data_IF_291780575461
#
_entry.id   IF_291780575461
#
_cell.length_a   1.000
_cell.length_b   1.000
_cell.length_c   1.000
_cell.angle_alpha   90.00
_cell.angle_beta   90.00
_cell.angle_gamma   90.00
#
_symmetry.space_group_name_H-M   'P 1'
#
loop_
_entity.id
_entity.type
_entity.pdbx_description
1 polymer ?
#
# COMPACT_ATOMS: atom_id res chain seq x y z
N UNK A 1 -3.27 2.01 29.70
CA UNK A 1 -1.85 1.73 29.28
C UNK A 1 -2.96 -0.34 28.74
N UNK A 2 -2.84 -1.00 27.86
CA UNK A 2 -3.79 -2.14 27.60
C UNK A 2 -2.18 -3.14 26.77
N UNK A 3 -2.64 -4.53 27.76
CA UNK A 3 -1.38 -4.95 27.22
C UNK A 3 -1.97 -5.73 25.92
N UNK A 4 -1.38 -5.49 24.98
CA UNK A 4 -1.24 -6.10 23.67
C UNK A 4 -0.61 -6.75 22.80
N UNK A 5 -1.09 -7.90 22.31
CA UNK A 5 -0.16 -8.53 21.03
C UNK A 5 -0.32 -8.26 19.66
N UNK A 6 0.72 -7.96 18.94
CA UNK A 6 0.23 -7.48 17.68
C UNK A 6 0.03 -9.08 16.15
N UNK A 7 -0.94 -9.21 15.91
CA UNK A 7 -0.92 -10.29 15.28
C UNK A 7 -0.77 -9.80 13.76
N UNK A 8 -0.81 -11.25 12.55
CA UNK A 8 -1.14 -10.50 11.24
C UNK A 8 -0.95 -12.29 10.80
N UNK A 9 -2.21 -11.97 9.68
CA UNK A 9 -2.63 -12.89 9.08
C UNK A 9 -2.19 -12.94 7.76
N UNK A 10 -1.54 -12.08 6.95
CA UNK A 10 -0.86 -12.12 5.77
C UNK A 10 0.64 -11.92 5.74
N UNK A 11 1.26 -12.02 4.58
CA UNK A 11 2.67 -11.85 4.94
C UNK A 11 3.00 -9.95 4.59
N UNK A 12 1.63 -9.31 3.97
CA UNK A 12 2.00 -8.11 4.06
C UNK A 12 0.68 -7.52 4.26
N UNK A 13 -0.27 -7.67 5.29
CA UNK A 13 -1.73 -7.45 6.02
C UNK A 13 -1.69 -6.29 7.36
N UNK A 14 -2.94 -5.71 7.70
CA UNK A 14 -2.33 -4.96 8.76
C UNK A 14 -2.26 -5.54 10.26
N UNK A 15 -2.23 -5.12 11.24
CA UNK A 15 -1.38 -6.11 12.19
C UNK A 15 -2.80 -5.67 13.25
N UNK A 16 -3.18 -6.50 13.94
CA UNK A 16 -3.95 -6.28 14.92
C UNK A 16 -3.91 -6.42 16.44
N UNK A 17 -4.12 -5.79 16.82
CA UNK A 17 -3.93 -5.84 18.42
C UNK A 17 -5.07 -7.15 18.92
N UNK A 18 -4.68 -7.72 20.14
CA UNK A 18 -5.36 -8.82 20.76
C UNK A 18 -4.58 -8.95 21.86
N UNK A 19 -5.39 -9.47 23.19
CA UNK A 19 -4.75 -9.84 24.24
C UNK A 19 -4.14 -10.72 24.71
N UNK A 20 -3.17 -10.76 24.85
CA UNK A 20 -2.19 -12.13 24.99
C UNK A 20 -2.73 -13.17 26.32
N UNK A 21 -4.06 -12.29 27.19
CA UNK A 21 -3.77 -13.23 28.53
C UNK A 21 -2.77 -13.37 29.68
N UNK A 22 -3.12 -14.67 29.86
CA UNK A 22 -1.71 -15.32 30.54
C UNK A 22 -1.02 -16.09 29.79
N UNK A 23 -1.00 -16.34 28.34
CA UNK A 23 0.06 -16.80 27.58
C UNK A 23 1.65 -16.22 27.09
N UNK A 24 2.41 -16.89 27.23
CA UNK A 24 4.04 -16.34 27.19
C UNK A 24 4.49 -16.20 25.73
N UNK A 25 4.14 -15.21 25.06
CA UNK A 25 3.94 -15.24 23.43
C UNK A 25 5.02 -14.42 22.80
N UNK A 26 5.89 -14.90 22.03
CA UNK A 26 6.88 -14.04 21.74
C UNK A 26 6.69 -13.88 20.09
N UNK A 27 7.02 -12.92 19.46
CA UNK A 27 7.36 -12.71 18.47
C UNK A 27 8.00 -13.77 17.24
N UNK A 28 7.04 -14.45 15.90
CA UNK A 28 7.22 -15.37 15.38
C UNK A 28 6.61 -16.24 15.82
N UNK A 29 5.81 -16.62 16.86
CA UNK A 29 4.83 -17.37 17.43
C UNK A 29 3.62 -17.37 16.44
N UNK A 30 3.14 -18.37 16.36
CA UNK A 30 1.54 -18.42 15.42
C UNK A 30 0.01 -18.51 16.64
N UNK A 31 -0.68 -17.97 16.67
CA UNK A 31 -1.57 -18.36 17.16
C UNK A 31 -2.87 -18.21 16.87
N UNK A 32 -3.71 -18.79 17.59
CA UNK A 32 -5.43 -19.13 17.67
C UNK A 32 -5.87 -18.13 17.65
N UNK A 33 -6.50 -17.11 17.51
CA UNK A 33 -7.47 -15.95 17.37
C UNK A 33 -9.03 -16.05 16.81
N UNK A 34 -10.06 -15.39 17.13
CA UNK A 34 -11.75 -15.27 16.88
C UNK A 34 -11.50 -13.79 16.40
N UNK A 35 -11.87 -13.86 14.94
CA UNK A 35 -12.13 -12.62 14.06
C UNK A 35 -13.61 -12.47 14.01
N UNK A 36 -13.68 -11.15 13.06
CA UNK A 36 -15.19 -11.21 12.68
C UNK A 36 -15.37 -12.37 11.61
N UNK A 37 -14.21 -12.62 11.04
CA UNK A 37 -14.78 -14.18 10.02
C UNK A 37 -14.44 -15.53 10.45
N UNK A 38 -14.90 -15.60 11.51
CA UNK A 38 -14.39 -17.10 12.49
C UNK A 38 -13.10 -16.63 13.23
N UNK A 39 -12.55 -18.13 13.50
CA UNK A 39 -11.02 -18.72 14.11
C UNK A 39 -10.06 -18.66 12.79
N UNK A 40 -9.10 -17.80 13.45
CA UNK A 40 -8.37 -17.41 12.21
C UNK A 40 -6.69 -17.89 12.71
N UNK A 41 -5.94 -18.23 11.88
CA UNK A 41 -4.52 -18.87 12.41
C UNK A 41 -3.82 -17.69 12.34
N UNK A 42 -2.76 -17.03 12.60
CA UNK A 42 -2.14 -15.70 12.93
C UNK A 42 -0.81 -15.91 13.27
N UNK A 43 0.12 -15.23 12.79
CA UNK A 43 1.62 -14.78 13.03
C UNK A 43 1.89 -13.49 13.81
N UNK A 44 2.41 -13.91 15.01
CA UNK A 44 2.80 -13.01 15.76
C UNK A 44 3.65 -11.76 15.55
N UNK A 45 3.61 -10.50 15.09
CA UNK A 45 4.68 -9.42 14.26
C UNK A 45 5.55 -8.74 15.58
N UNK A 46 4.24 -8.66 16.56
CA UNK A 46 5.06 -7.72 18.11
C UNK A 46 4.41 -8.45 18.91
N UNK A 47 5.65 -8.26 19.31
CA UNK A 47 5.91 -9.21 21.00
C UNK A 47 4.71 -8.39 22.63
N UNK A 48 4.17 -9.16 23.27
CA UNK A 48 3.56 -8.92 23.84
C UNK A 48 3.81 -6.65 24.58
N UNK A 49 3.13 -5.72 24.27
CA UNK A 49 3.77 -4.31 25.07
C UNK A 49 2.38 -3.57 25.25
N UNK A 50 2.60 -2.79 25.92
CA UNK A 50 1.60 -1.84 26.67
C UNK A 50 1.45 -0.82 25.46
N UNK A 51 0.46 -0.47 25.00
CA UNK A 51 -0.43 0.59 24.24
C UNK A 51 -1.34 1.77 24.72
N UNK A 52 -1.62 2.73 24.52
CA UNK A 52 -2.54 3.59 25.08
C UNK A 52 -3.71 3.17 24.57
N UNK A 53 -4.88 3.68 25.25
CA UNK A 53 -6.05 3.14 25.10
C UNK A 53 -6.69 3.71 23.44
N UNK A 54 -6.20 4.96 23.22
CA UNK A 54 -6.18 5.17 21.71
C UNK A 54 -5.85 4.52 20.50
N UNK A 55 -5.00 3.40 20.45
CA UNK A 55 -4.71 2.64 19.72
C UNK A 55 -5.55 1.33 19.49
N UNK A 56 -6.29 1.25 20.40
CA UNK A 56 -7.04 -0.19 20.45
C UNK A 56 -8.53 -0.27 19.89
N UNK A 57 -9.00 -0.98 19.45
CA UNK A 57 -9.77 -1.39 18.88
C UNK A 57 -11.30 -1.85 19.84
N UNK A 58 -11.91 -1.45 20.27
CA UNK A 58 -12.68 -2.06 21.52
C UNK A 58 -14.08 -2.74 20.25
N UNK A 59 -14.65 -4.10 21.13
CA UNK A 59 -13.59 -4.73 22.50
C UNK A 59 -12.68 -5.44 21.85
N UNK A 60 -11.43 -5.41 22.85
CA UNK A 60 -10.34 -6.17 22.28
C UNK A 60 -10.46 -7.28 22.54
N UNK A 61 -10.40 -8.25 21.38
CA UNK A 61 -10.52 -9.41 21.13
C UNK A 61 -9.10 -10.29 21.73
N UNK A 62 -9.20 -11.57 22.22
CA UNK A 62 -8.31 -11.79 23.12
C UNK A 62 -7.86 -13.64 21.83
N UNK A 63 -6.53 -13.51 22.55
CA UNK A 63 -5.92 -15.02 21.91
C UNK A 63 -6.62 -16.37 22.78
N UNK A 64 -6.61 -17.05 21.70
CA UNK A 64 -7.85 -18.42 22.35
C UNK A 64 -6.38 -18.97 22.79
N UNK A 65 -5.46 -19.17 22.11
CA UNK A 65 -4.10 -20.15 22.58
C UNK A 65 -2.68 -20.00 21.43
N UNK A 66 -1.68 -20.13 22.00
CA UNK A 66 -0.59 -20.47 21.38
C UNK A 66 -1.46 -21.57 20.06
N UNK A 67 -0.43 -21.53 18.53
CA UNK A 67 -0.56 -22.89 18.10
C UNK A 67 0.09 -24.40 18.05
N UNK A 68 -0.56 -24.91 17.89
CA UNK A 68 -0.05 -26.49 18.32
C UNK A 68 0.70 -27.10 17.15
N UNK A 69 1.74 -27.79 16.98
CA UNK A 69 1.75 -28.62 15.66
C UNK A 69 1.27 -28.72 14.81
N UNK A 70 -0.14 -29.62 15.37
CA UNK A 70 -0.84 -30.09 14.54
C UNK A 70 -1.68 -29.02 14.27
N UNK A 71 -1.68 -27.55 14.72
CA UNK A 71 -2.13 -26.34 13.99
C UNK A 71 -1.28 -26.08 12.83
N UNK A 72 0.09 -25.97 12.53
CA UNK A 72 0.73 -25.72 11.69
C UNK A 72 0.40 -26.65 10.37
N UNK A 73 -0.20 -27.97 10.74
CA UNK A 73 -0.25 -28.99 9.55
C UNK A 73 -1.07 -28.87 9.28
N UNK A 74 -2.26 -28.39 10.05
CA UNK A 74 -3.81 -28.18 9.44
C UNK A 74 -3.90 -26.62 8.52
N UNK A 75 -2.92 -25.92 8.88
CA UNK A 75 -2.79 -24.89 8.24
C UNK A 75 -2.05 -25.08 6.71
N UNK A 76 -0.66 -25.90 7.01
CA UNK A 76 -0.38 -26.46 5.75
C UNK A 76 -1.19 -27.19 4.44
N UNK A 77 -2.00 -28.08 4.82
CA UNK A 77 -3.21 -28.91 4.54
C UNK A 77 -4.04 -27.37 3.91
N UNK A 78 -4.64 -27.07 4.29
CA UNK A 78 -5.22 -25.74 4.12
C UNK A 78 -5.09 -24.67 2.73
N UNK A 79 -3.61 -24.82 2.96
CA UNK A 79 -3.13 -23.97 1.61
C UNK A 79 -2.89 -25.07 0.30
N UNK A 80 -2.62 -26.52 0.72
CA UNK A 80 -2.96 -27.15 -0.65
C UNK A 80 -4.26 -27.04 -1.12
N UNK A 81 -5.35 -27.43 0.05
CA UNK A 81 -6.87 -26.97 -0.69
C UNK A 81 -7.08 -25.62 -1.10
N UNK A 82 -6.59 -24.71 -0.92
CA UNK A 82 -6.56 -23.61 -1.14
C UNK A 82 -6.46 -23.25 -3.19
N UNK A 83 -5.01 -24.14 -3.33
CA UNK A 83 -4.75 -24.14 -4.48
C UNK A 83 -5.65 -25.10 -5.70
N UNK A 84 -5.89 -26.42 -5.13
CA UNK A 84 -6.83 -26.90 -5.68
C UNK A 84 -8.67 -26.02 -5.81
N UNK A 85 -8.50 -25.60 -4.86
CA UNK A 85 -10.15 -24.78 -4.63
C UNK A 85 -9.75 -23.53 -5.71
N UNK A 86 -8.81 -22.79 -5.72
CA UNK A 86 -8.76 -22.01 -6.80
C UNK A 86 -8.99 -22.26 -8.36
N UNK A 87 -7.83 -23.61 -8.36
CA UNK A 87 -7.83 -24.42 -9.79
C UNK A 87 -9.67 -24.96 -10.26
N UNK A 88 -10.60 -25.43 -9.24
CA UNK A 88 -11.98 -25.63 -9.56
C UNK A 88 -12.69 -24.40 -10.03
N UNK A 89 -12.69 -23.53 -8.72
CA UNK A 89 -13.49 -22.11 -9.16
C UNK A 89 -13.31 -21.80 -10.64
N UNK A 90 -11.88 -21.35 -10.88
CA UNK A 90 -11.44 -21.05 -12.28
C UNK A 90 -11.51 -21.57 -13.52
N UNK A 91 -12.04 -22.78 -13.38
CA UNK A 91 -12.54 -24.22 -14.34
C UNK A 91 -14.19 -23.65 -14.20
N UNK A 92 -14.68 -23.39 -13.12
CA UNK A 92 -15.93 -23.16 -13.22
C UNK A 92 -16.45 -21.66 -13.78
N UNK A 93 -15.89 -20.93 -13.35
CA UNK A 93 -15.85 -19.34 -13.73
C UNK A 93 -16.10 -19.38 -15.86
N UNK A 94 -15.09 -20.30 -16.17
CA UNK A 94 -14.75 -20.28 -17.81
C UNK A 94 -16.34 -20.99 -17.91
N UNK A 95 -16.52 -22.25 -17.53
CA UNK A 95 -17.88 -22.76 -17.72
C UNK A 95 -19.05 -21.73 -18.03
N UNK A 96 -18.98 -21.24 -16.92
CA UNK A 96 -20.31 -20.21 -16.97
C UNK A 96 -19.86 -18.64 -17.66
N UNK A 97 -18.60 -18.19 -18.63
CA UNK A 97 -18.50 -17.79 -19.37
C UNK A 97 -18.73 -16.04 -18.50
N UNK A 98 -17.98 -16.53 -16.85
CA UNK A 98 -18.24 -14.92 -16.36
C UNK A 98 -17.16 -14.11 -16.74
N UNK A 99 -17.07 -12.84 -16.89
CA UNK A 99 -16.20 -11.65 -17.43
C UNK A 99 -15.63 -11.44 -15.45
N UNK A 100 -14.56 -12.13 -15.18
CA UNK A 100 -14.18 -12.34 -13.90
C UNK A 100 -12.77 -12.81 -13.88
N UNK A 101 -11.95 -11.73 -13.43
CA UNK A 101 -10.37 -12.28 -13.38
C UNK A 101 -10.37 -12.99 -11.45
N UNK A 102 -9.95 -14.34 -11.35
CA UNK A 102 -9.85 -14.86 -10.08
C UNK A 102 -8.86 -14.32 -9.66
N UNK A 103 -8.13 -13.95 -8.39
CA UNK A 103 -6.75 -13.54 -8.27
C UNK A 103 -6.51 -14.59 -6.92
N UNK A 104 -7.34 -14.90 -5.47
CA UNK A 104 -7.14 -15.69 -4.68
C UNK A 104 -7.77 -16.44 -4.24
N UNK A 105 -7.77 -17.77 -3.99
CA UNK A 105 -8.84 -18.57 -2.50
C UNK A 105 -8.47 -18.41 -1.23
N UNK A 106 -8.86 -18.81 -0.28
CA UNK A 106 -8.40 -19.07 1.41
C UNK A 106 -9.49 -19.46 1.44
N UNK A 107 -9.16 -20.69 2.95
CA UNK A 107 -9.85 -21.12 3.31
C UNK A 107 -9.83 -20.68 5.09
N UNK A 108 -10.76 -19.92 5.76
CA UNK A 108 -11.10 -20.11 7.18
C UNK A 108 -10.04 -21.60 7.78
N UNK A 109 -9.25 -20.63 8.86
CA UNK A 109 -8.60 -22.06 9.63
C UNK A 109 -9.84 -23.37 10.35
N UNK A 110 -10.64 -22.90 10.24
CA UNK A 110 -11.96 -23.81 10.84
C UNK A 110 -12.58 -24.51 9.77
N UNK A 111 -12.20 -24.38 8.50
CA UNK A 111 -12.68 -25.21 7.07
C UNK A 111 -13.97 -24.63 6.91
N UNK A 112 -15.00 -23.86 7.88
CA UNK A 112 -16.32 -23.75 7.96
C UNK A 112 -16.92 -22.93 6.55
N UNK A 113 -15.87 -22.13 5.91
CA UNK A 113 -15.91 -21.13 4.82
C UNK A 113 -14.43 -20.91 3.78
N UNK A 114 -14.76 -20.74 2.44
CA UNK A 114 -13.95 -20.66 1.40
C UNK A 114 -14.41 -19.13 0.84
N UNK A 115 -13.42 -18.34 1.01
CA UNK A 115 -13.54 -16.78 0.31
C UNK A 115 -12.63 -16.97 -1.19
N UNK A 116 -13.01 -16.64 -1.72
CA UNK A 116 -13.00 -16.27 -3.59
C UNK A 116 -12.87 -14.64 -3.36
N UNK A 117 -11.17 -13.82 -3.85
CA UNK A 117 -11.19 -13.05 -3.95
C UNK A 117 -10.45 -12.93 -5.90
N UNK A 118 -11.68 -12.28 -6.17
CA UNK A 118 -11.88 -11.56 -7.79
C UNK A 118 -11.63 -10.12 -8.08
N UNK A 119 -10.94 -9.55 -9.61
CA UNK A 119 -11.19 -8.65 -10.15
C UNK A 119 -12.37 -8.79 -11.26
N UNK A 120 -13.31 -7.66 -11.43
CA UNK A 120 -14.10 -6.96 -12.58
C UNK A 120 -14.05 -5.94 -12.83
N UNK A 121 -14.86 -5.64 -13.99
CA UNK A 121 -15.17 -4.05 -14.56
C UNK A 121 -16.27 -3.55 -14.18
N UNK A 122 -17.24 -4.51 -13.91
CA UNK A 122 -18.45 -4.40 -13.37
C UNK A 122 -19.31 -5.13 -12.21
N UNK A 123 -20.48 -5.27 -12.15
CA UNK A 123 -20.80 -6.41 -11.27
C UNK A 123 -21.47 -7.41 -11.87
N UNK A 124 -20.90 -8.48 -11.49
CA UNK A 124 -21.26 -9.86 -12.01
C UNK A 124 -22.19 -10.41 -11.59
N UNK A 125 -23.20 -11.27 -12.19
CA UNK A 125 -23.60 -11.96 -11.33
C UNK A 125 -23.15 -13.72 -11.31
N UNK A 126 -23.07 -14.17 -10.04
CA UNK A 126 -22.14 -15.16 -9.67
C UNK A 126 -23.41 -16.36 -8.66
N UNK A 127 -24.58 -16.06 -8.80
CA UNK A 127 -25.69 -16.76 -8.32
C UNK A 127 -25.69 -17.81 -8.40
N UNK A 128 -25.50 -18.74 -10.10
CA UNK A 128 -24.66 -19.93 -10.39
C UNK A 128 -23.70 -20.67 -9.94
N UNK A 129 -22.38 -19.71 -10.19
CA UNK A 129 -21.37 -20.06 -9.80
C UNK A 129 -21.13 -20.63 -8.01
N UNK A 130 -21.58 -19.79 -7.16
CA UNK A 130 -21.91 -20.11 -6.11
C UNK A 130 -22.50 -21.66 -5.45
N UNK A 131 -23.86 -21.99 -6.50
CA UNK A 131 -24.58 -23.03 -5.82
C UNK A 131 -23.81 -23.82 -6.54
N UNK A 132 -22.96 -24.14 -7.60
CA UNK A 132 -21.89 -25.40 -7.95
C UNK A 132 -20.71 -25.53 -7.12
N UNK A 133 -20.05 -23.94 -6.90
CA UNK A 133 -19.05 -24.53 -5.66
C UNK A 133 -19.87 -24.62 -4.30
N UNK A 134 -20.47 -24.56 -3.90
CA UNK A 134 -21.11 -25.08 -2.61
C UNK A 134 -21.68 -26.24 -2.82
N UNK A 135 -21.56 -27.06 -3.79
CA UNK A 135 -22.17 -28.55 -4.42
C UNK A 135 -20.64 -29.15 -4.25
N UNK A 136 -19.42 -28.84 -4.36
CA UNK A 136 -18.65 -29.44 -4.40
C UNK A 136 -17.71 -29.54 -3.20
N UNK A 137 -17.27 -28.18 -3.08
CA UNK A 137 -17.32 -27.54 -1.05
C UNK A 137 -17.35 -28.53 -0.33
N UNK A 138 -18.85 -28.43 -0.52
CA UNK A 138 -19.80 -28.69 0.85
C UNK A 138 -19.68 -27.69 1.67
N UNK A 139 -19.56 -26.30 1.93
CA UNK A 139 -18.63 -25.55 2.52
C UNK A 139 -19.97 -24.09 2.06
N UNK A 140 -19.94 -23.14 3.04
CA UNK A 140 -19.97 -21.93 2.95
C UNK A 140 -18.84 -21.19 1.97
N UNK A 141 -19.35 -20.59 0.76
CA UNK A 141 -18.81 -19.94 -0.49
C UNK A 141 -18.92 -18.53 -0.24
N UNK A 142 -18.14 -17.64 -0.01
CA UNK A 142 -17.91 -16.10 0.01
C UNK A 142 -17.14 -15.56 -1.16
N UNK A 143 -17.48 -14.93 -2.26
CA UNK A 143 -17.26 -14.12 -3.29
C UNK A 143 -17.20 -12.57 -3.16
N UNK A 144 -15.63 -12.29 -2.83
CA UNK A 144 -15.11 -10.95 -2.56
C UNK A 144 -14.68 -10.05 -3.82
N UNK A 145 -15.39 -9.24 -4.04
CA UNK A 145 -14.57 -8.31 -5.43
C UNK A 145 -13.83 -7.15 -4.72
N UNK A 146 -12.40 -7.82 -5.25
CA UNK A 146 -11.17 -6.32 -4.52
C UNK A 146 -10.72 -5.75 -5.68
N UNK A 147 -10.15 -4.39 -5.22
CA UNK A 147 -9.43 -3.74 -5.75
C UNK A 147 -8.40 -3.92 -6.82
N UNK A 148 -7.61 -3.73 -7.46
CA UNK A 148 -6.43 -3.41 -8.67
C UNK A 148 -5.52 -3.06 -7.57
N UNK A 149 -5.31 -3.12 -6.73
CA UNK A 149 -4.29 -2.08 -5.82
C UNK A 149 -3.92 -3.68 -5.23
N UNK A 150 -5.45 -4.29 -4.42
CA UNK A 150 -5.55 -5.55 -3.46
C UNK A 150 -4.96 -6.88 -4.64
N UNK A 151 -5.43 -6.64 -6.03
CA UNK A 151 -4.81 -7.25 -6.57
C UNK A 151 -3.21 -7.68 -6.81
N UNK A 152 -2.45 -7.05 -7.18
CA UNK A 152 -1.67 -6.50 -7.28
C UNK A 152 -0.52 -6.78 -5.72
N UNK A 153 -1.09 -5.93 -4.78
CA UNK A 153 -1.15 -6.38 -3.12
C UNK A 153 -0.85 -8.17 -3.24
N UNK A 154 -1.66 -9.08 -3.25
CA UNK A 154 -1.68 -10.52 -3.58
C UNK A 154 -0.41 -10.92 -4.63
N UNK A 155 -0.57 -10.57 -5.91
CA UNK A 155 -0.21 -11.40 -6.67
C UNK A 155 1.96 -10.65 -7.02
N UNK A 156 1.95 -9.39 -6.71
CA UNK A 156 3.73 -9.15 -6.23
C UNK A 156 3.92 -8.40 -7.49
N UNK A 157 4.88 -8.43 -7.56
CA UNK A 157 6.07 -8.25 -8.28
C UNK A 157 6.98 -7.12 -8.31
N UNK A 158 7.36 -6.50 -9.73
CA UNK A 158 8.85 -5.74 -9.58
C UNK A 158 8.36 -4.41 -10.11
N UNK A 159 8.10 -2.94 -9.44
CA UNK A 159 8.20 -1.80 -9.94
C UNK A 159 8.96 -0.99 -10.38
N UNK A 160 8.74 -0.05 -11.26
CA UNK A 160 9.91 0.78 -12.18
C UNK A 160 10.79 0.79 -11.65
N UNK A 161 11.05 0.87 -10.23
CA UNK A 161 12.25 1.34 -9.10
C UNK A 161 13.05 0.14 -9.44
N UNK A 162 12.54 -0.70 -10.27
CA UNK A 162 13.47 -2.35 -10.00
C UNK A 162 13.65 -3.02 -8.74
N UNK A 163 12.73 -2.56 -7.32
CA UNK A 163 12.49 -3.24 -6.30
C UNK A 163 10.82 -4.04 -6.11
N UNK A 164 10.98 -5.23 -5.56
CA UNK A 164 9.77 -5.40 -5.25
C UNK A 164 8.45 -4.29 -4.61
N UNK A 165 7.00 -4.67 -5.62
CA UNK A 165 6.42 -3.54 -4.80
C UNK A 165 6.02 -3.42 -3.44
N UNK A 166 6.16 -2.33 -2.69
CA UNK A 166 5.91 -1.56 -1.44
C UNK A 166 4.35 -2.26 -1.02
N UNK A 167 3.49 -2.01 -1.72
CA UNK A 167 2.69 -3.18 -1.24
C UNK A 167 2.40 -4.75 -0.89
N UNK A 168 3.39 -4.87 -1.82
CA UNK A 168 3.47 -6.50 -1.91
C UNK A 168 4.63 -6.95 -0.55
N UNK A 169 5.52 -5.93 0.16
CA UNK A 169 6.56 -6.18 0.85
C UNK A 169 5.89 -5.76 2.20
N UNK A 170 5.61 -3.99 2.58
CA UNK A 170 5.91 -3.35 3.67
C UNK A 170 4.81 -2.33 3.63
N UNK A 171 4.29 -1.80 2.97
CA UNK A 171 2.88 -1.02 2.67
C UNK A 171 1.42 -2.00 2.97
N UNK A 172 1.14 -1.74 4.46
CA UNK A 172 -0.19 -3.05 4.56
C UNK A 172 -1.25 -1.96 4.48
N UNK A 173 -1.19 -0.84 4.85
CA UNK A 173 -2.20 0.44 4.68
C UNK A 173 -2.12 1.36 3.62
N UNK A 174 -3.08 1.77 2.51
CA UNK A 174 -2.73 2.47 1.73
C UNK A 174 -3.95 4.23 2.32
N UNK A 175 -3.06 4.93 2.04
CA UNK A 175 -3.36 6.62 2.18
C UNK A 175 -3.24 7.22 1.25
N UNK A 176 -4.43 8.29 0.79
CA UNK A 176 -4.99 8.83 -0.74
C UNK A 176 -3.91 9.22 -0.83
N UNK A 177 -3.74 9.14 -2.40
CA UNK A 177 -2.36 10.05 -3.71
C UNK A 177 -3.13 10.51 -3.93
N UNK A 178 -2.18 11.75 -4.28
CA UNK A 178 -3.03 12.35 -5.33
C UNK A 178 -2.00 13.39 -6.27
N UNK A 179 -2.24 13.80 -7.09
CA UNK A 179 -1.30 14.70 -8.41
C UNK A 179 -0.16 15.82 -7.83
N UNK A 180 -1.15 16.26 -6.91
CA UNK A 180 -0.43 17.33 -6.00
C UNK A 180 1.35 16.96 -5.43
N UNK A 181 0.85 15.43 -4.71
CA UNK A 181 2.36 15.11 -4.53
C UNK A 181 3.06 14.41 -5.51
N UNK A 182 3.00 14.45 -6.51
CA UNK A 182 3.93 14.18 -7.74
C UNK A 182 4.90 15.29 -8.05
N UNK A 183 3.77 16.04 -8.22
CA UNK A 183 4.27 17.63 -8.47
C UNK A 183 5.27 18.10 -7.59
N UNK A 184 5.38 17.93 -6.10
CA UNK A 184 5.81 18.30 -5.24
C UNK A 184 6.78 17.80 -4.88
N UNK A 185 7.23 16.64 -5.50
CA UNK A 185 8.29 15.66 -5.88
C UNK A 185 8.91 15.52 -7.16
N UNK A 186 8.40 16.65 -7.72
CA UNK A 186 9.25 16.93 -8.94
C UNK A 186 9.13 16.04 -10.31
N UNK A 187 8.18 14.87 -10.12
CA UNK A 187 7.90 13.91 -11.23
C UNK A 187 7.27 14.34 -12.35
N UNK A 188 7.76 14.45 -13.35
CA UNK A 188 7.28 14.63 -14.48
C UNK A 188 5.47 13.58 -14.59
N UNK A 189 4.54 14.80 -14.78
CA UNK A 189 3.15 14.70 -15.25
C UNK A 189 2.44 13.15 -15.82
N UNK A 190 3.49 12.73 -16.73
CA UNK A 190 3.09 11.75 -17.29
C UNK A 190 2.78 10.61 -16.71
N UNK A 191 1.91 9.80 -17.40
CA UNK A 191 1.03 9.01 -16.74
C UNK A 191 1.53 7.71 -16.35
N UNK A 192 2.54 6.76 -17.04
CA UNK A 192 3.65 6.14 -17.43
C UNK A 192 4.55 6.20 -16.25
N UNK A 193 4.86 7.56 -15.99
CA UNK A 193 6.12 8.10 -15.22
C UNK A 193 5.09 8.15 -13.17
N UNK A 194 4.20 8.33 -13.14
CA UNK A 194 3.70 8.47 -11.92
C UNK A 194 2.71 6.91 -11.37
N UNK A 195 2.00 6.37 -12.28
CA UNK A 195 1.07 5.38 -12.43
C UNK A 195 2.34 3.64 -11.85
N UNK A 196 1.66 3.11 -10.69
CA UNK A 196 2.47 2.33 -10.39
C UNK A 196 1.79 0.84 -10.91
N UNK A 197 2.03 -0.26 -10.84
CA UNK A 197 1.65 -1.50 -11.64
C UNK A 197 0.24 -1.78 -11.68
N UNK A 198 -0.54 -1.32 -10.46
CA UNK A 198 -1.45 -1.67 -10.52
C UNK A 198 -2.52 -0.32 -11.28
N UNK A 199 -2.30 0.38 -12.10
CA UNK A 199 -2.76 1.72 -12.73
C UNK A 199 -2.95 2.82 -11.90
N UNK A 200 -3.23 2.75 -10.75
CA UNK A 200 -3.28 3.75 -9.64
C UNK A 200 -2.19 4.44 -9.69
N UNK A 201 -1.99 5.71 -9.11
CA UNK A 201 -0.83 6.42 -8.14
C UNK A 201 0.05 5.43 -7.63
N UNK A 202 1.07 5.98 -7.93
CA UNK A 202 2.46 4.88 -6.86
C UNK A 202 1.81 5.32 -5.48
N UNK A 203 2.25 4.50 -4.75
CA UNK A 203 1.78 4.67 -3.26
C UNK A 203 3.02 5.33 -2.31
N UNK A 204 4.32 4.70 -2.82
CA UNK A 204 5.73 5.36 -2.08
C UNK A 204 5.41 6.89 -2.76
N UNK A 205 4.74 8.06 -3.75
CA UNK A 205 4.83 9.13 -3.43
C UNK A 205 4.18 9.45 -2.13
N UNK A 206 3.00 9.16 -1.72
CA UNK A 206 2.15 9.01 -0.04
C UNK A 206 3.46 9.15 1.42
N UNK A 207 4.45 7.78 0.66
CA UNK A 207 5.01 7.55 1.56
C UNK A 207 6.12 8.29 1.77
N UNK A 208 6.53 9.13 1.15
CA UNK A 208 7.92 9.96 1.09
C UNK A 208 7.48 11.36 0.80
N UNK A 209 6.03 11.73 0.95
CA UNK A 209 5.56 12.72 0.91
C UNK A 209 6.32 13.83 2.33
N UNK A 210 6.60 13.43 3.03
CA UNK A 210 6.66 14.34 4.28
C UNK A 210 8.36 14.78 4.66
N UNK A 211 8.86 13.42 3.64
CA UNK A 211 10.36 13.77 3.57
C UNK A 211 10.64 15.19 2.33
N UNK A 212 10.10 14.78 1.34
CA UNK A 212 10.10 15.74 0.51
C UNK A 212 9.45 17.33 0.94
N UNK A 213 8.41 17.42 1.72
CA UNK A 213 7.78 18.58 2.05
C UNK A 213 8.79 19.33 2.61
N UNK A 214 9.63 17.90 4.02
CA UNK A 214 10.44 18.65 4.75
C UNK A 214 11.88 19.50 3.98
N UNK A 215 12.63 18.79 3.06
CA UNK A 215 13.28 19.04 2.41
C UNK A 215 12.89 20.24 1.39
N UNK A 216 11.83 20.40 0.89
CA UNK A 216 11.92 21.60 0.02
C UNK A 216 11.13 22.93 0.57
N UNK A 217 11.00 23.11 2.24
CA UNK A 217 10.99 23.89 3.04
C UNK A 217 12.71 24.66 3.21
N UNK A 218 13.33 24.09 2.46
CA UNK A 218 15.32 24.17 2.54
C UNK A 218 15.44 25.02 1.40
N UNK A 219 14.49 24.66 -0.14
CA UNK A 219 15.12 25.65 -1.17
C UNK A 219 14.41 26.17 -1.69
N UNK A 220 14.88 26.79 -2.92
CA UNK A 220 14.33 28.03 -3.56
C UNK A 220 13.35 27.93 -4.14
N UNK A 221 12.33 28.23 -5.11
CA UNK A 221 11.25 28.04 -5.98
C UNK A 221 12.11 28.11 -7.43
N UNK A 222 11.55 27.66 -8.08
CA UNK A 222 11.66 27.52 -9.74
C UNK A 222 12.12 28.98 -10.33
N UNK A 223 12.55 29.78 -10.84
CA UNK A 223 12.42 30.96 -11.37
C UNK A 223 12.56 32.22 -9.91
N UNK A 224 13.00 32.05 -8.89
CA UNK A 224 13.35 32.42 -7.80
C UNK A 224 14.79 32.72 -8.39
N UNK A 225 15.40 34.16 -7.80
CA UNK A 225 16.56 35.10 -7.72
C UNK A 225 17.30 34.46 -6.28
N UNK A 226 18.11 34.09 -6.75
CA UNK A 226 19.50 33.61 -5.76
C UNK A 226 20.46 34.17 -5.94
N UNK A 227 21.51 34.27 -4.72
CA UNK A 227 23.12 35.15 -4.60
C UNK A 227 23.44 34.24 -4.49
N UNK A 228 24.51 33.72 -5.26
CA UNK A 228 26.22 32.48 -5.17
C UNK A 228 26.93 33.01 -4.37
N UNK A 229 27.61 32.01 -3.07
CA UNK A 229 28.97 32.47 -2.83
C UNK A 229 29.98 33.62 -3.52
N UNK A 230 29.69 33.84 -5.09
CA UNK A 230 31.14 34.68 -5.64
C UNK A 230 30.27 36.21 -5.50
N UNK A 231 28.78 36.24 -5.14
CA UNK A 231 28.18 37.45 -5.11
C UNK A 231 27.27 37.71 -6.59
N UNK A 232 27.12 36.89 -7.43
CA UNK A 232 26.56 36.77 -9.12
C UNK A 232 25.12 36.30 -8.05
N UNK A 233 24.31 37.45 -9.24
CA UNK A 233 23.00 37.22 -8.73
C UNK A 233 22.23 36.20 -10.42
N UNK A 234 21.88 35.03 -9.75
CA UNK A 234 20.71 34.34 -10.78
C UNK A 234 19.75 34.11 -10.92
N UNK A 235 19.48 33.08 -11.29
CA UNK A 235 17.93 32.56 -11.64
C UNK A 235 17.61 31.62 -11.60
N UNK A 236 17.26 30.90 -10.43
CA UNK A 236 16.47 29.31 -9.95
C UNK A 236 16.45 28.46 -11.79
N UNK A 237 17.00 27.76 -12.38
CA UNK A 237 16.23 27.03 -13.10
C UNK A 237 15.80 25.30 -13.02
N UNK A 238 16.72 24.73 -12.07
CA UNK A 238 16.11 23.50 -11.12
C UNK A 238 16.67 23.03 -9.81
N UNK A 239 15.94 22.35 -9.36
CA UNK A 239 16.31 22.13 -7.86
C UNK A 239 15.87 20.38 -7.97
N UNK A 240 17.21 19.90 -7.14
CA UNK A 240 17.51 18.52 -6.95
C UNK A 240 16.74 18.52 -5.37
N UNK A 241 16.13 17.74 -5.18
CA UNK A 241 15.66 18.06 -3.57
C UNK A 241 16.26 17.29 -2.78
N UNK A 242 16.56 15.76 -3.03
CA UNK A 242 17.07 14.95 -2.44
C UNK A 242 18.40 14.97 -1.97
N UNK A 243 19.20 15.74 -3.02
CA UNK A 243 20.35 16.00 -2.66
C UNK A 243 21.00 17.68 -2.54
N UNK A 244 19.59 18.40 -1.61
CA UNK A 244 19.95 19.74 -1.36
C UNK A 244 20.83 20.33 -2.39
N UNK A 245 20.62 20.45 -3.91
CA UNK A 245 21.53 20.86 -4.94
C UNK A 245 20.37 21.88 -5.61
N UNK A 246 21.45 23.06 -6.45
CA UNK A 246 20.09 24.10 -7.18
C UNK A 246 21.44 24.01 -8.38
N UNK A 247 20.67 24.30 -9.54
CA UNK A 247 21.13 24.76 -10.62
C UNK A 247 20.32 26.18 -10.98
N UNK A 248 21.51 27.05 -10.97
CA UNK A 248 21.21 28.29 -11.10
C UNK A 248 21.67 29.17 -12.43
N UNK A 249 21.13 29.87 -13.10
CA UNK A 249 21.16 30.17 -14.38
C UNK A 249 22.13 31.86 -13.74
N UNK A 250 23.19 32.12 -14.15
CA UNK A 250 23.95 33.34 -14.35
C UNK A 250 24.41 33.75 -15.18
N UNK A 251 24.58 35.29 -15.08
CA UNK A 251 25.47 36.07 -16.38
C UNK A 251 26.73 36.26 -15.99
N UNK A 252 27.36 35.81 -17.07
CA UNK A 252 29.21 36.07 -16.84
C UNK A 252 29.57 36.43 -18.40
N UNK A 253 29.86 37.65 -18.12
CA UNK A 253 30.45 38.45 -19.52
C UNK A 253 29.27 38.80 -20.56
N UNK A 254 28.28 38.99 -20.40
CA UNK A 254 27.12 39.00 -21.03
C UNK A 254 26.88 37.52 -21.66
N UNK A 255 27.67 36.16 -21.29
CA UNK A 255 26.72 34.91 -21.56
C UNK A 255 26.13 34.06 -20.12
N UNK A 256 25.32 33.66 -20.63
CA UNK A 256 24.24 32.81 -19.44
C UNK A 256 24.98 31.36 -19.46
N UNK A 257 25.75 31.00 -18.08
CA UNK A 257 25.62 29.76 -17.78
C UNK A 257 24.86 29.25 -16.69
N UNK A 258 24.59 27.72 -16.73
CA UNK A 258 24.19 27.12 -15.57
C UNK A 258 25.54 26.77 -14.85
N UNK A 259 25.08 27.14 -13.67
CA UNK A 259 25.99 26.29 -12.68
C UNK A 259 25.30 25.32 -11.39
N UNK A 260 25.46 24.90 -10.48
CA UNK A 260 25.27 24.02 -9.69
C UNK A 260 25.82 24.55 -8.42
N UNK A 261 24.82 24.64 -7.31
CA UNK A 261 25.31 24.66 -6.11
C UNK A 261 24.71 24.02 -5.11
N UNK A 262 25.39 23.93 -3.78
CA UNK A 262 24.57 23.24 -2.63
C UNK A 262 23.71 24.49 -2.09
N UNK A 263 22.43 24.20 -1.81
CA UNK A 263 21.52 24.97 -1.10
C UNK A 263 22.22 26.02 -0.22
N UNK A 264 22.73 25.28 0.99
CA UNK A 264 23.45 26.13 2.33
C UNK A 264 24.50 27.55 1.88
N UNK A 265 25.17 27.36 0.24
CA UNK A 265 25.64 28.50 -0.37
C UNK A 265 24.73 29.31 -0.80
N UNK A 266 23.88 29.24 -0.86
CA UNK A 266 23.42 30.44 -1.53
C UNK A 266 22.43 31.19 -0.47
N UNK A 267 21.80 32.68 -1.39
CA UNK A 267 21.50 33.05 -0.64
C UNK A 267 20.22 33.84 -0.96
N UNK A 268 19.08 33.53 -0.35
CA UNK A 268 17.93 33.71 -0.62
C UNK A 268 16.78 34.11 0.23
N UNK A 269 15.10 34.66 -0.34
CA UNK A 269 14.61 34.57 0.74
C UNK A 269 13.54 33.35 0.46
N UNK A 270 13.15 32.24 1.81
CA UNK A 270 12.00 31.48 1.54
C UNK A 270 11.07 31.93 0.99
N UNK A 271 10.17 31.26 0.39
CA UNK A 271 9.04 31.49 0.27
C UNK A 271 8.26 30.52 0.19
N UNK A 272 6.95 30.25 1.10
CA UNK A 272 6.44 29.19 1.11
C UNK A 272 5.74 28.80 -0.38
N UNK A 273 5.89 27.72 -1.09
CA UNK A 273 5.72 27.49 -2.11
C UNK A 273 4.19 26.53 -2.09
N UNK A 274 3.34 27.56 -2.89
CA UNK A 274 1.66 26.55 -3.06
C UNK A 274 1.87 25.91 -4.10
N UNK A 275 2.38 24.72 -4.47
CA UNK A 275 1.67 23.90 -5.54
C UNK A 275 0.35 23.86 -5.92
N UNK A 276 0.05 24.65 -7.23
CA UNK A 276 -1.29 24.09 -7.97
C UNK A 276 -1.31 23.47 -8.79
N UNK A 277 -2.10 22.56 -9.14
CA UNK A 277 -2.47 21.69 -10.23
C UNK A 277 -3.44 22.29 -11.13
N UNK A 278 -3.40 22.41 -12.18
CA UNK A 278 -4.43 22.66 -13.68
C UNK A 278 -5.80 22.06 -13.37
N UNK A 279 -6.64 23.05 -13.70
CA UNK A 279 -8.11 21.71 -14.15
C UNK A 279 -7.50 21.36 -15.23
N UNK A 280 -6.41 21.29 -16.35
CA UNK A 280 -6.19 20.43 -17.36
C UNK A 280 -5.34 19.16 -16.76
N UNK A 281 -4.40 19.16 -16.06
CA UNK A 281 -4.01 18.14 -15.38
C UNK A 281 -5.04 16.96 -14.42
N UNK A 282 -5.97 18.17 -13.73
CA UNK A 282 -6.76 17.07 -13.24
C UNK A 282 -7.57 16.23 -13.84
N UNK A 283 -8.46 16.66 -15.02
CA UNK A 283 -9.05 16.31 -16.07
C UNK A 283 -8.31 14.89 -16.55
N UNK A 284 -6.70 15.11 -17.08
CA UNK A 284 -6.31 13.96 -17.80
C UNK A 284 -5.48 13.06 -16.37
N UNK A 285 -5.50 13.15 -15.50
CA UNK A 285 -4.89 12.12 -14.56
C UNK A 285 -5.64 12.12 -13.13
N UNK A 286 -6.65 12.63 -13.20
CA UNK A 286 -7.60 12.36 -12.08
C UNK A 286 -8.20 11.05 -11.76
N UNK A 287 -8.41 10.55 -13.13
CA UNK A 287 -8.69 8.77 -12.68
C UNK A 287 -7.73 8.53 -11.80
N UNK A 288 -6.13 8.64 -11.98
CA UNK A 288 -5.21 8.01 -10.87
C UNK A 288 -5.32 7.83 -9.34
N UNK A 289 -6.17 9.22 -9.17
CA UNK A 289 -6.06 9.26 -8.09
C UNK A 289 -6.76 8.81 -7.22
N UNK A 290 -6.62 7.81 -5.84
CA UNK A 290 -7.13 7.11 -5.07
C UNK A 290 -7.60 8.02 -4.33
N UNK A 291 -8.92 8.12 -4.33
CA UNK A 291 -9.33 8.84 -2.95
C UNK A 291 -9.82 8.15 -1.88
N UNK A 292 -9.97 7.05 -1.93
CA UNK A 292 -10.72 6.23 -0.67
C UNK A 292 -9.70 5.52 0.48
N UNK A 293 -8.10 4.96 -0.23
CA UNK A 293 -7.26 4.47 0.19
C UNK A 293 -7.34 3.26 0.85
N UNK A 294 -8.28 2.43 0.75
CA UNK A 294 -8.61 1.54 1.23
C UNK A 294 -8.33 0.39 1.12
N UNK A 295 -8.38 -0.65 1.58
CA UNK A 295 -7.42 -2.46 0.88
C UNK A 295 -9.19 -3.08 1.85
N UNK A 296 -9.55 -3.67 0.62
CA UNK A 296 -11.00 -4.89 1.25
C UNK A 296 -10.31 -6.04 1.37
N UNK A 297 -9.23 -6.61 1.29
CA UNK A 297 -8.67 -7.28 2.13
C UNK A 297 -8.56 -7.70 3.60
N UNK A 298 -8.69 -6.62 3.95
CA UNK A 298 -8.67 -6.66 5.90
C UNK A 298 -9.96 -6.48 6.04
N UNK A 299 -10.90 -6.22 5.46
CA UNK A 299 -12.52 -6.29 6.03
C UNK A 299 -13.10 -7.81 6.03
#
# INVERSE_FOLDING_TARGET
MTKVVGVRFRNVGKIYYFSPKDYEIKTGDHVIVETARGIEYGKVVLAPREVGEEDVVHPLKEVLRVATKEDDERETQNRVREREAFKICQKKIREHGLEMKLIDAEYTFDNNKVLFYFTADGRIDFRQLVKDLAAIFKTRIELRQIGVRDETKILGGIGICGRCLCCHTYLSEFAPVSIKMAKEQNLSLNQTKISGVCGRLMCCLKNEQETYEELNKKLPGLGDTVTTPDGLTGTVHSVNVLRQRVKVIVEINDEKEIQEFPVDDLKFRPRKKKVKVSEKELKELGNLEDKKGDSKLND
#
